data_IF_468668178992
#
_entry.id   IF_468668178992
#
_cell.length_a   1.000
_cell.length_b   1.000
_cell.length_c   1.000
_cell.angle_alpha   90.00
_cell.angle_beta   90.00
_cell.angle_gamma   90.00
#
_symmetry.space_group_name_H-M   'P 1'
#
loop_
_entity.id
_entity.type
_entity.pdbx_description
1 polymer ?
#
# COMPACT_ATOMS: atom_id res chain seq x y z
N UNK A 1 -15.66 12.28 22.57
CA UNK A 1 -15.03 10.91 22.46
C UNK A 1 -13.92 11.04 23.28
N UNK A 2 -14.10 12.13 24.81
CA UNK A 2 -12.50 12.16 25.33
C UNK A 2 -12.59 11.52 26.89
N UNK A 3 -13.90 10.24 27.21
CA UNK A 3 -13.91 10.29 28.39
C UNK A 3 -13.71 8.49 28.75
N UNK A 4 -12.93 7.80 27.67
CA UNK A 4 -12.81 6.39 28.20
C UNK A 4 -11.36 6.08 27.26
N UNK A 5 -9.92 6.68 27.66
CA UNK A 5 -9.18 6.13 27.64
C UNK A 5 -8.72 5.69 28.94
N UNK A 6 -9.14 4.12 28.95
CA UNK A 6 -8.43 3.29 29.63
C UNK A 6 -7.15 3.88 30.85
N UNK A 7 -7.52 4.05 32.14
CA UNK A 7 -6.30 4.50 33.10
C UNK A 7 -5.46 2.99 33.10
N UNK A 8 -3.48 3.41 32.16
CA UNK A 8 -3.46 2.28 31.86
C UNK A 8 -2.60 2.13 33.33
N UNK A 9 -3.24 0.57 33.95
CA UNK A 9 -2.85 0.35 35.64
C UNK A 9 -2.50 -0.66 35.47
N UNK A 10 -1.37 -1.22 34.65
CA UNK A 10 -0.92 -2.09 34.51
C UNK A 10 0.65 -1.53 34.41
N UNK A 11 1.65 -2.73 35.26
CA UNK A 11 2.82 -2.70 35.80
C UNK A 11 3.82 -2.71 34.76
N UNK A 12 5.02 -2.47 34.67
CA UNK A 12 6.07 -2.87 34.06
C UNK A 12 6.79 -4.48 34.25
N UNK A 13 7.21 -4.99 33.40
CA UNK A 13 7.83 -6.45 34.17
C UNK A 13 9.04 -6.15 33.72
N UNK A 14 10.08 -5.32 32.92
CA UNK A 14 11.28 -5.36 32.99
C UNK A 14 11.77 -4.23 34.26
N UNK A 15 12.58 -4.42 34.74
CA UNK A 15 13.89 -3.63 34.97
C UNK A 15 13.86 -2.49 33.94
N UNK A 16 13.85 -0.98 34.34
CA UNK A 16 13.71 0.23 33.59
C UNK A 16 14.40 0.26 33.03
N UNK A 17 14.50 0.21 31.51
CA UNK A 17 15.57 0.39 30.27
C UNK A 17 15.40 1.78 30.41
N UNK A 18 15.01 2.18 31.13
CA UNK A 18 14.63 4.09 31.35
C UNK A 18 15.98 4.68 32.81
N UNK A 19 16.35 4.03 33.09
CA UNK A 19 17.66 3.77 34.33
C UNK A 19 18.85 4.11 33.36
N UNK A 20 18.79 2.98 32.55
CA UNK A 20 20.15 2.71 31.55
C UNK A 20 20.23 4.07 30.42
N UNK A 21 19.10 4.48 29.55
CA UNK A 21 19.04 5.00 28.76
C UNK A 21 17.87 5.50 28.72
N UNK A 22 18.81 7.22 29.94
CA UNK A 22 17.47 8.48 30.16
C UNK A 22 17.07 8.89 28.49
N UNK A 23 15.75 9.32 28.83
CA UNK A 23 15.32 10.15 27.75
C UNK A 23 15.55 11.63 27.90
N UNK A 24 15.79 12.38 26.67
CA UNK A 24 15.83 13.35 26.27
C UNK A 24 14.88 14.05 25.68
N UNK A 25 14.89 15.13 25.98
CA UNK A 25 13.51 16.10 24.95
C UNK A 25 13.97 16.60 23.88
N UNK A 26 13.16 16.60 22.48
CA UNK A 26 13.80 16.96 21.52
C UNK A 26 14.16 18.69 21.31
N UNK A 27 15.19 18.72 20.88
CA UNK A 27 15.13 20.55 20.61
C UNK A 27 14.32 20.90 19.79
N UNK A 28 14.56 20.23 18.45
CA UNK A 28 13.75 20.87 16.99
C UNK A 28 12.39 19.72 17.32
N UNK A 29 12.05 20.98 18.12
CA UNK A 29 10.03 20.14 18.65
C UNK A 29 9.03 21.33 17.68
N UNK A 30 9.44 22.52 16.66
CA UNK A 30 8.62 23.62 16.17
C UNK A 30 8.12 22.18 15.08
N UNK A 31 6.65 22.97 14.89
CA UNK A 31 6.27 21.99 13.89
C UNK A 31 5.71 22.99 12.67
N UNK A 32 6.27 22.17 11.01
CA UNK A 32 5.52 23.54 10.50
C UNK A 32 5.92 22.56 8.74
N UNK A 33 4.67 22.83 7.94
CA UNK A 33 4.82 22.24 6.83
C UNK A 33 5.91 22.48 6.05
N UNK A 34 6.38 23.72 5.98
CA UNK A 34 7.90 23.52 5.55
C UNK A 34 9.16 22.47 6.10
N UNK A 35 8.33 21.61 6.95
CA UNK A 35 9.93 20.54 7.04
C UNK A 35 8.86 19.29 6.03
N UNK A 36 7.88 19.36 5.86
CA UNK A 36 7.53 18.18 4.97
C UNK A 36 8.10 18.13 3.78
N UNK A 37 8.41 16.91 3.40
CA UNK A 37 9.57 16.62 2.08
C UNK A 37 8.96 15.89 1.22
N UNK A 38 9.05 15.59 0.16
CA UNK A 38 8.62 15.00 -0.76
C UNK A 38 8.51 13.31 -0.86
N UNK A 39 9.02 12.94 0.06
CA UNK A 39 9.12 11.58 0.60
C UNK A 39 7.49 11.01 1.25
N UNK A 40 7.38 12.08 2.28
CA UNK A 40 6.72 11.95 3.19
C UNK A 40 5.23 12.59 2.39
N UNK A 41 5.36 13.36 1.80
CA UNK A 41 4.27 14.08 0.92
C UNK A 41 2.99 13.02 0.43
N UNK A 42 2.88 11.97 -0.34
CA UNK A 42 2.32 10.83 -0.20
C UNK A 42 1.44 9.91 0.64
N UNK A 43 1.69 10.38 1.44
CA UNK A 43 1.64 9.78 2.87
C UNK A 43 0.75 10.58 3.80
N UNK A 44 0.59 11.83 3.60
CA UNK A 44 0.43 12.85 4.25
C UNK A 44 -0.92 13.01 3.80
N UNK A 45 -1.99 13.35 4.25
CA UNK A 45 -3.50 13.78 3.83
C UNK A 45 -3.47 14.89 2.86
N UNK A 46 -3.99 14.76 1.67
CA UNK A 46 -3.93 15.49 1.39
C UNK A 46 -5.17 16.94 1.45
N UNK A 47 -4.66 18.51 1.76
CA UNK A 47 -4.80 19.36 2.17
C UNK A 47 -6.85 19.20 1.86
N UNK A 48 -7.29 18.74 3.13
CA UNK A 48 -8.45 18.86 3.67
C UNK A 48 -9.56 19.97 3.94
N UNK A 49 -9.35 20.89 3.23
CA UNK A 49 -9.97 22.47 3.42
C UNK A 49 -8.76 23.35 4.38
N UNK A 50 -8.89 23.63 5.61
CA UNK A 50 -8.41 24.57 6.73
C UNK A 50 -7.45 23.56 7.00
N UNK A 51 -6.92 22.05 7.30
CA UNK A 51 -6.09 21.71 7.79
C UNK A 51 -5.10 21.49 6.96
N UNK A 52 -3.47 21.03 7.03
CA UNK A 52 -2.39 21.40 6.86
C UNK A 52 -1.69 20.11 8.09
N UNK A 53 -1.34 19.60 7.56
CA UNK A 53 -0.04 18.83 7.99
C UNK A 53 1.40 19.14 8.47
N UNK A 54 1.59 18.96 9.81
CA UNK A 54 2.85 19.86 10.06
C UNK A 54 4.11 18.85 10.95
N UNK A 55 4.67 18.99 10.61
CA UNK A 55 5.85 18.38 11.14
C UNK A 55 7.25 19.19 11.96
N UNK A 56 7.57 18.16 12.44
CA UNK A 56 8.78 18.54 13.18
C UNK A 56 10.59 18.63 12.06
N UNK A 57 11.69 19.14 12.03
CA UNK A 57 13.08 19.07 11.50
C UNK A 57 13.05 18.07 11.61
N UNK A 58 13.75 16.77 10.68
CA UNK A 58 14.24 15.43 10.82
C UNK A 58 15.29 15.04 12.01
N UNK A 59 16.06 16.50 12.17
CA UNK A 59 17.11 16.03 12.99
C UNK A 59 16.80 16.29 14.83
N UNK A 60 16.95 15.21 15.58
CA UNK A 60 16.38 15.79 16.87
C UNK A 60 17.20 17.26 17.38
N UNK A 61 18.48 17.21 17.18
CA UNK A 61 19.40 18.27 17.37
C UNK A 61 20.00 19.03 16.48
N UNK A 62 20.34 20.36 16.71
CA UNK A 62 21.19 21.15 15.63
C UNK A 62 22.78 20.21 15.89
N UNK A 63 23.00 20.20 14.49
CA UNK A 63 24.45 19.54 14.05
C UNK A 63 24.73 18.15 14.53
N UNK A 64 23.95 17.25 14.74
CA UNK A 64 23.62 15.76 14.94
C UNK A 64 23.55 15.74 13.37
N UNK A 65 23.70 14.33 12.96
CA UNK A 65 24.08 13.20 11.83
C UNK A 65 23.18 12.10 12.59
N UNK A 66 22.35 11.33 10.59
CA UNK A 66 21.59 10.14 11.13
C UNK A 66 22.78 9.21 10.79
N UNK A 67 23.61 8.33 11.81
CA UNK A 67 24.40 7.53 11.85
C UNK A 67 23.75 6.24 11.11
N UNK A 68 22.45 5.89 11.63
CA UNK A 68 21.98 4.43 11.12
C UNK A 68 20.74 4.60 11.38
N UNK A 69 19.44 3.92 10.19
CA UNK A 69 18.05 4.03 10.00
C UNK A 69 18.12 2.32 9.87
N UNK A 70 16.99 1.95 11.00
CA UNK A 70 16.25 0.89 10.99
C UNK A 70 15.02 0.79 11.29
N UNK A 71 14.15 0.24 10.09
CA UNK A 71 12.67 0.02 9.94
C UNK A 71 12.01 -1.42 10.88
N UNK A 72 11.55 -1.07 12.15
CA UNK A 72 11.26 -2.15 13.11
C UNK A 72 10.17 -3.29 12.37
N UNK A 73 9.75 -2.57 11.28
CA UNK A 73 8.63 -4.00 11.33
C UNK A 73 9.62 -5.01 10.60
N UNK A 74 10.54 -4.98 9.59
CA UNK A 74 11.97 -5.60 9.66
C UNK A 74 12.37 -6.57 10.33
N UNK A 75 12.28 -5.81 11.60
CA UNK A 75 13.62 -6.52 12.30
C UNK A 75 13.28 -7.07 13.48
N UNK A 76 12.26 -6.85 13.88
CA UNK A 76 11.07 -7.23 15.12
C UNK A 76 9.73 -8.15 14.52
N UNK A 77 10.57 -9.86 15.17
CA UNK A 77 8.92 -9.94 15.35
C UNK A 77 7.88 -10.36 15.83
N UNK A 78 7.92 -9.46 16.57
CA UNK A 78 6.49 -9.29 17.63
C UNK A 78 6.53 -7.29 17.73
N UNK A 79 6.23 -6.97 16.54
CA UNK A 79 5.50 -5.60 16.18
C UNK A 79 4.14 -4.92 16.24
N UNK A 80 4.47 -4.43 17.05
CA UNK A 80 3.16 -3.48 17.85
C UNK A 80 3.05 -2.26 18.16
N UNK A 81 2.81 -1.34 17.23
CA UNK A 81 3.11 0.05 17.59
C UNK A 81 2.77 0.24 18.49
N UNK A 82 1.47 0.03 19.12
CA UNK A 82 0.80 0.23 20.28
C UNK A 82 1.23 0.24 21.38
N UNK A 83 1.62 -1.39 21.54
CA UNK A 83 2.33 -1.96 22.83
C UNK A 83 3.61 -1.52 22.83
N UNK A 84 4.46 -0.77 21.75
CA UNK A 84 5.46 0.31 22.34
C UNK A 84 5.47 1.56 22.56
N UNK A 85 4.78 2.15 22.03
CA UNK A 85 3.83 3.40 22.80
C UNK A 85 3.39 3.27 23.79
N UNK A 86 3.00 2.29 24.44
CA UNK A 86 2.70 2.16 25.70
C UNK A 86 3.81 1.98 26.56
N UNK A 87 4.77 1.09 26.58
CA UNK A 87 5.66 0.60 27.14
C UNK A 87 6.83 2.11 26.80
N UNK A 88 6.49 2.68 26.65
CA UNK A 88 7.95 4.15 26.50
C UNK A 88 7.16 5.17 27.07
N UNK A 89 5.49 5.56 26.87
CA UNK A 89 4.65 6.07 27.65
C UNK A 89 4.51 5.76 29.47
N UNK A 90 4.44 4.58 29.99
CA UNK A 90 4.53 4.32 31.15
C UNK A 90 6.09 4.34 32.08
N UNK A 91 7.43 4.32 30.61
CA UNK A 91 9.17 4.21 31.26
C UNK A 91 9.05 5.71 31.16
N UNK A 92 8.48 6.74 30.48
CA UNK A 92 9.46 7.74 30.39
C UNK A 92 8.36 8.94 30.08
N UNK A 93 7.05 8.91 30.10
CA UNK A 93 6.23 9.93 30.08
C UNK A 93 5.79 10.65 28.90
N UNK A 94 4.83 11.46 28.59
CA UNK A 94 4.47 11.65 27.06
C UNK A 94 5.47 11.88 26.48
N UNK A 95 5.61 11.48 25.08
CA UNK A 95 6.06 11.45 23.77
C UNK A 95 6.41 12.92 23.33
N UNK A 96 7.41 13.30 22.47
CA UNK A 96 7.71 14.28 21.65
C UNK A 96 6.62 14.13 20.36
N UNK A 97 5.81 15.17 20.27
CA UNK A 97 5.33 15.28 19.02
C UNK A 97 6.05 15.39 17.71
N UNK A 98 5.84 14.69 16.54
CA UNK A 98 6.75 14.71 15.50
C UNK A 98 6.38 15.25 14.39
N UNK A 99 4.56 15.07 14.37
CA UNK A 99 3.87 15.23 13.40
C UNK A 99 2.01 15.45 14.17
N UNK A 100 1.65 16.52 13.18
CA UNK A 100 0.52 16.65 13.47
C UNK A 100 -0.50 17.22 12.42
N UNK A 101 -1.66 16.97 12.52
CA UNK A 101 -2.80 17.81 11.92
C UNK A 101 -3.04 18.88 12.60
N UNK A 102 -3.11 20.13 11.35
CA UNK A 102 -3.36 21.31 12.16
C UNK A 102 -4.65 22.34 11.54
N UNK A 103 -5.54 22.29 12.10
CA UNK A 103 -6.46 23.03 11.76
C UNK A 103 -6.40 24.93 12.06
N UNK A 104 -6.73 25.23 10.60
CA UNK A 104 -6.32 26.68 11.10
C UNK A 104 -7.51 27.65 11.33
N UNK A 105 -7.17 27.60 12.43
CA UNK A 105 -8.70 28.64 12.94
C UNK A 105 -8.52 30.34 12.63
N UNK A 106 -8.96 30.40 11.63
CA UNK A 106 -8.61 32.05 10.70
C UNK A 106 -9.02 32.97 11.54
N UNK A 107 -9.98 32.54 12.64
CA UNK A 107 -11.03 34.13 13.38
C UNK A 107 -10.14 33.62 14.73
N UNK A 108 -9.64 32.65 15.08
CA UNK A 108 -8.96 33.06 16.71
C UNK A 108 -7.30 32.66 16.86
N UNK A 109 -6.88 32.92 15.77
CA UNK A 109 -5.72 32.46 15.58
C UNK A 109 -4.95 31.59 16.26
N UNK A 110 -5.79 30.55 16.29
CA UNK A 110 -5.28 29.03 17.37
C UNK A 110 -5.28 28.17 16.72
N UNK A 111 -4.40 26.97 17.04
CA UNK A 111 -4.02 26.18 16.50
C UNK A 111 -4.51 24.91 17.16
N UNK A 112 -5.56 24.09 16.49
CA UNK A 112 -5.92 23.24 16.95
C UNK A 112 -5.10 21.77 16.37
N UNK A 113 -3.96 21.58 17.32
CA UNK A 113 -3.17 20.42 16.58
C UNK A 113 -3.50 19.05 16.85
N UNK A 114 -3.36 18.12 15.99
CA UNK A 114 -4.48 16.94 16.55
C UNK A 114 -3.20 16.02 16.52
N UNK A 115 -2.38 15.08 17.68
CA UNK A 115 -1.25 14.93 16.84
C UNK A 115 -1.30 13.80 16.23
N UNK A 116 -0.63 13.11 15.37
CA UNK A 116 -0.62 11.75 14.35
C UNK A 116 0.84 10.75 14.37
N UNK A 117 1.84 11.82 14.58
CA UNK A 117 3.20 11.01 14.72
C UNK A 117 3.93 11.78 16.18
N UNK A 118 4.69 10.34 17.21
CA UNK A 118 5.45 10.56 18.35
C UNK A 118 6.68 10.30 18.01
N UNK A 119 7.56 10.71 18.96
CA UNK A 119 8.79 10.37 19.24
C UNK A 119 9.39 9.92 20.40
N UNK A 120 10.49 9.23 21.26
CA UNK A 120 11.40 9.05 21.87
C UNK A 120 12.27 9.15 21.83
N UNK A 121 13.03 9.84 22.00
CA UNK A 121 14.90 10.51 22.15
C UNK A 121 15.70 9.74 23.72
N UNK A 122 16.08 8.35 23.29
CA UNK A 122 16.80 8.19 24.37
C UNK A 122 18.49 8.39 24.42
N UNK A 123 19.18 8.62 25.41
CA UNK A 123 20.57 9.14 25.45
C UNK A 123 21.08 7.70 25.75
N UNK A 124 22.53 7.26 23.96
CA UNK A 124 22.95 5.34 24.51
C UNK A 124 24.73 6.26 25.24
N UNK A 125 24.81 7.34 25.31
CA UNK A 125 26.16 7.94 25.43
C UNK A 125 26.32 9.69 25.28
N UNK A 126 27.13 9.98 25.59
CA UNK A 126 27.27 11.41 25.18
C UNK A 126 26.99 12.06 23.95
N UNK A 127 27.42 11.29 23.29
CA UNK A 127 27.11 11.89 21.90
C UNK A 127 26.62 10.61 20.83
N UNK A 128 25.87 10.08 21.11
CA UNK A 128 25.09 9.22 20.52
C UNK A 128 23.59 8.61 21.22
N UNK A 129 22.72 8.90 20.39
CA UNK A 129 21.22 9.01 20.65
C UNK A 129 20.39 7.70 20.34
N UNK A 130 19.48 7.06 20.56
CA UNK A 130 18.55 6.43 19.44
C UNK A 130 17.11 6.75 19.81
N UNK A 131 16.52 7.17 18.51
CA UNK A 131 15.06 7.93 18.31
C UNK A 131 14.34 6.59 17.92
N UNK A 132 13.40 6.38 18.91
CA UNK A 132 12.13 5.52 18.74
C UNK A 132 10.63 6.15 18.06
N UNK A 133 10.58 6.59 16.55
CA UNK A 133 9.52 7.06 16.39
C UNK A 133 8.40 6.52 15.07
N UNK A 134 6.81 6.86 15.04
CA UNK A 134 6.48 6.81 14.42
C UNK A 134 6.46 7.75 13.26
N UNK A 135 6.22 7.34 11.88
CA UNK A 135 6.01 8.24 10.44
C UNK A 135 4.97 7.50 10.10
N UNK A 136 3.92 8.24 9.35
CA UNK A 136 3.39 7.67 8.06
C UNK A 136 1.64 7.56 9.08
N UNK A 137 1.34 8.41 9.93
CA UNK A 137 0.41 8.21 10.83
C UNK A 137 0.15 7.11 11.66
N UNK A 138 1.80 6.76 12.43
CA UNK A 138 1.88 5.99 13.04
C UNK A 138 1.61 4.21 12.32
N UNK A 139 1.83 4.69 10.98
CA UNK A 139 1.14 3.19 10.19
C UNK A 139 3.10 2.39 10.35
N UNK A 140 4.20 3.84 10.50
CA UNK A 140 5.81 2.63 10.08
C UNK A 140 6.45 3.37 11.53
N UNK A 141 7.03 2.43 12.12
CA UNK A 141 7.88 2.38 13.35
C UNK A 141 9.52 2.81 13.07
N UNK A 142 10.14 3.97 12.91
CA UNK A 142 11.43 3.87 12.85
C UNK A 142 12.37 3.57 13.82
N UNK A 143 13.63 3.19 14.20
CA UNK A 143 14.70 3.25 15.01
C UNK A 143 16.06 3.94 14.42
N UNK A 144 16.22 5.68 14.99
CA UNK A 144 17.16 5.98 14.28
C UNK A 144 18.42 5.94 15.23
N UNK A 145 19.47 5.87 14.58
CA UNK A 145 20.73 6.62 16.03
C UNK A 145 21.30 7.82 15.34
N UNK A 146 21.50 8.78 16.26
CA UNK A 146 21.65 10.32 15.98
C UNK A 146 23.39 10.64 16.33
N UNK A 147 24.59 10.83 15.79
CA UNK A 147 25.49 11.12 16.25
C UNK A 147 25.94 12.59 16.40
N UNK A 148 26.62 13.27 17.30
CA UNK A 148 27.19 14.05 16.83
C UNK A 148 28.44 14.26 16.30
N UNK A 149 28.85 13.66 16.27
CA UNK A 149 30.55 13.76 15.66
C UNK A 149 30.73 11.94 15.11
N UNK A 150 30.51 11.80 13.76
CA UNK A 150 31.07 11.12 12.78
C UNK A 150 32.39 10.10 13.63
N UNK A 151 32.56 8.98 13.94
CA UNK A 151 33.57 8.39 14.66
C UNK A 151 34.73 8.04 13.42
N UNK A 152 35.81 8.60 13.82
CA UNK A 152 36.89 9.40 12.75
C UNK A 152 37.62 7.90 12.89
N UNK A 153 37.89 6.76 13.53
CA UNK A 153 38.31 5.77 13.96
C UNK A 153 38.05 4.32 14.05
N UNK A 154 38.13 3.22 13.55
CA UNK A 154 37.75 1.40 13.71
C UNK A 154 37.35 1.63 15.24
N UNK A 155 37.90 2.28 16.25
CA UNK A 155 37.93 1.66 17.47
C UNK A 155 36.40 2.63 17.99
N UNK A 156 36.31 3.89 17.90
CA UNK A 156 35.27 4.52 17.65
C UNK A 156 34.07 4.15 17.35
N UNK A 157 34.53 3.50 15.84
CA UNK A 157 33.02 2.74 15.68
C UNK A 157 32.57 1.71 15.73
N UNK A 158 33.66 0.52 16.33
CA UNK A 158 33.33 -0.16 16.97
C UNK A 158 32.73 0.01 18.29
N UNK A 159 32.67 1.43 19.02
CA UNK A 159 32.29 0.81 20.34
C UNK A 159 30.71 1.72 20.32
N UNK A 160 30.38 2.22 18.94
CA UNK A 160 28.85 2.92 18.61
C UNK A 160 28.38 1.74 18.09
N UNK A 161 28.73 1.07 17.32
CA UNK A 161 28.03 -0.24 16.81
C UNK A 161 27.96 -1.27 18.31
N UNK A 162 28.56 -1.75 19.37
CA UNK A 162 28.31 -2.21 20.27
C UNK A 162 27.27 -1.69 20.92
N UNK A 163 27.44 -0.68 21.57
CA UNK A 163 26.30 -0.02 22.13
C UNK A 163 24.86 0.69 21.32
N UNK A 164 25.07 0.86 20.05
CA UNK A 164 23.76 0.84 19.65
C UNK A 164 23.08 -1.23 19.90
N UNK A 165 23.61 -2.04 19.35
CA UNK A 165 23.26 -3.33 19.77
C UNK A 165 23.06 -3.35 21.43
N UNK A 166 23.79 -3.27 22.50
CA UNK A 166 23.26 -3.57 23.66
C UNK A 166 22.03 -2.30 23.61
N UNK A 167 21.43 -1.67 23.35
CA UNK A 167 20.30 -0.42 23.14
C UNK A 167 19.86 -1.39 22.63
N UNK A 168 19.33 -2.08 21.61
CA UNK A 168 18.25 -2.98 20.52
C UNK A 168 18.23 -3.85 21.38
N UNK A 169 19.11 -4.94 21.92
CA UNK A 169 18.80 -6.19 22.94
C UNK A 169 17.86 -5.63 23.98
N UNK A 170 17.93 -4.26 24.34
CA UNK A 170 17.45 -4.32 25.75
C UNK A 170 16.15 -3.09 25.44
N UNK A 171 16.15 -3.37 23.90
CA UNK A 171 15.03 -2.32 23.33
C UNK A 171 13.97 -3.40 23.19
N UNK A 172 14.45 -4.63 22.26
CA UNK A 172 13.61 -5.91 22.40
C UNK A 172 12.88 -6.98 23.25
N UNK A 173 14.18 -6.72 24.23
CA UNK A 173 13.92 -7.57 25.86
C UNK A 173 12.46 -6.86 26.65
N UNK A 174 12.72 -5.22 26.64
CA UNK A 174 11.40 -4.25 26.96
C UNK A 174 10.51 -5.26 26.18
N UNK A 175 10.03 -4.95 25.18
CA UNK A 175 9.04 -5.61 24.64
C UNK A 175 8.75 -6.88 24.91
N UNK A 176 9.61 -7.68 24.54
CA UNK A 176 8.82 -9.70 25.29
C UNK A 176 8.38 -9.24 26.77
N UNK A 177 9.29 -8.76 27.03
CA UNK A 177 8.80 -8.87 28.75
C UNK A 177 7.59 -8.27 28.98
N UNK A 178 6.81 -7.10 27.91
CA UNK A 178 6.03 -6.52 28.19
C UNK A 178 4.82 -6.38 27.12
N UNK A 179 4.45 -7.80 26.63
CA UNK A 179 3.72 -7.95 25.48
C UNK A 179 2.22 -8.05 26.12
N UNK A 180 2.25 -8.55 27.55
CA UNK A 180 0.61 -8.26 28.19
C UNK A 180 0.42 -6.91 28.03
N UNK A 181 1.08 -6.07 28.20
CA UNK A 181 0.10 -4.21 27.72
C UNK A 181 -0.47 -4.36 26.58
N UNK A 182 -0.43 -5.15 25.69
CA UNK A 182 -1.40 -5.09 24.49
C UNK A 182 -2.09 -6.45 24.42
N UNK A 183 -3.41 -6.72 24.85
CA UNK A 183 -4.26 -7.86 24.28
C UNK A 183 -4.89 -7.69 23.37
N UNK A 184 -5.13 -8.24 21.67
CA UNK A 184 -5.55 -8.02 20.79
C UNK A 184 -7.01 -8.16 21.11
N UNK A 185 -7.09 -9.36 21.36
CA UNK A 185 -9.04 -10.08 21.89
C UNK A 185 -9.85 -8.80 22.67
N UNK A 186 -8.96 -8.71 23.62
CA UNK A 186 -9.53 -7.77 24.93
C UNK A 186 -9.64 -5.99 23.96
N UNK A 187 -9.01 -5.64 23.01
CA UNK A 187 -8.63 -4.10 23.02
C UNK A 187 -9.58 -4.13 21.17
N UNK A 188 -9.79 -4.72 20.78
CA UNK A 188 -10.47 -4.76 19.77
C UNK A 188 -11.80 -5.78 19.67
N UNK A 189 -12.65 -4.45 20.15
CA UNK A 189 -13.91 -4.54 20.47
C UNK A 189 -14.94 -4.48 19.65
N UNK A 190 -15.91 -4.74 19.47
CA UNK A 190 -17.31 -3.96 19.00
C UNK A 190 -17.48 -2.56 18.60
N UNK A 191 -16.95 -1.77 19.53
CA UNK A 191 -16.74 -0.69 19.96
C UNK A 191 -15.50 0.13 18.69
N UNK A 192 -14.60 -0.52 19.18
CA UNK A 192 -13.07 -0.67 18.30
C UNK A 192 -13.41 -0.80 16.83
N UNK A 193 -14.17 -2.01 16.10
CA UNK A 193 -14.30 -2.13 15.40
C UNK A 193 -15.12 -0.88 14.43
N UNK A 194 -16.15 -0.55 15.28
CA UNK A 194 -17.19 0.92 14.82
C UNK A 194 -16.03 1.49 14.15
N UNK A 195 -14.93 1.84 14.59
CA UNK A 195 -14.36 3.17 14.37
C UNK A 195 -12.69 2.70 13.11
N UNK A 196 -13.19 1.31 12.87
CA UNK A 196 -12.32 0.80 12.19
C UNK A 196 -12.04 1.36 10.84
N UNK A 197 -10.53 1.77 10.56
CA UNK A 197 -10.30 1.85 8.57
C UNK A 197 -9.68 0.89 8.14
N UNK A 198 -10.32 0.45 6.19
CA UNK A 198 -9.97 -0.49 5.64
C UNK A 198 -9.16 -0.09 4.73
N UNK A 199 -8.17 -1.30 4.63
CA UNK A 199 -6.55 -1.01 4.05
C UNK A 199 -6.87 -0.87 2.72
N UNK A 200 -6.80 0.59 1.64
CA UNK A 200 -7.37 0.37 0.14
C UNK A 200 -6.35 -0.66 -0.56
N UNK A 201 -6.55 -2.17 -0.72
CA UNK A 201 -6.03 -2.90 -1.65
C UNK A 201 -6.14 -2.04 -3.06
N UNK A 202 -7.19 -1.69 -3.28
CA UNK A 202 -6.97 -1.36 -4.71
C UNK A 202 -6.06 -0.48 -5.11
N UNK A 203 -5.57 0.83 -3.88
CA UNK A 203 -4.50 1.98 -4.23
C UNK A 203 -3.35 0.79 -4.23
N UNK A 204 -3.03 -0.16 -3.36
CA UNK A 204 -1.85 -0.57 -2.93
C UNK A 204 -1.68 -1.27 -4.49
N UNK A 205 -2.59 -2.17 -4.60
CA UNK A 205 -1.91 -3.00 -5.98
C UNK A 205 -2.02 -2.28 -7.07
N UNK A 206 -2.66 -0.93 -7.43
CA UNK A 206 -2.30 -0.25 -8.75
C UNK A 206 -1.53 0.40 -8.47
N UNK A 207 -1.52 1.46 -7.44
CA UNK A 207 0.14 2.02 -7.59
C UNK A 207 1.82 0.95 -7.71
N UNK A 208 1.41 -0.29 -7.13
CA UNK A 208 2.81 -1.60 -7.29
C UNK A 208 2.68 -1.60 -9.30
N UNK A 209 1.07 -1.74 -9.42
CA UNK A 209 1.21 -2.08 -10.82
C UNK A 209 1.83 -1.01 -11.73
N UNK A 210 1.47 0.83 -11.47
CA UNK A 210 2.57 1.22 -11.95
C UNK A 210 4.35 1.49 -11.76
N UNK A 211 4.50 1.22 -10.56
CA UNK A 211 5.55 1.17 -10.26
C UNK A 211 6.75 -0.07 -11.34
N UNK A 212 6.00 -1.22 -11.16
CA UNK A 212 6.24 -2.42 -11.89
C UNK A 212 6.21 -1.69 -14.04
N UNK A 213 5.10 -1.18 -13.95
CA UNK A 213 5.05 -0.58 -15.26
C UNK A 213 6.68 0.09 -15.52
N UNK A 214 6.48 0.99 -15.20
CA UNK A 214 7.64 2.00 -14.89
C UNK A 214 9.29 1.30 -15.06
N UNK A 215 9.57 0.13 -14.08
CA UNK A 215 10.20 -0.39 -14.23
C UNK A 215 11.04 -1.47 -15.16
N UNK A 216 9.74 -1.94 -15.91
CA UNK A 216 9.30 -2.73 -16.94
C UNK A 216 10.03 -1.58 -17.87
N UNK A 217 9.53 -0.46 -18.48
CA UNK A 217 10.01 0.91 -19.70
C UNK A 217 11.38 0.82 -19.00
N UNK A 218 11.98 1.07 -17.59
CA UNK A 218 13.48 1.72 -17.59
C UNK A 218 14.15 0.02 -17.62
N UNK A 219 14.07 -1.14 -17.55
CA UNK A 219 14.59 -2.30 -17.49
C UNK A 219 14.40 -3.02 -18.87
N UNK A 220 14.26 -2.89 -19.92
CA UNK A 220 13.66 -3.15 -20.77
C UNK A 220 14.71 -3.28 -22.03
N UNK A 221 15.68 -4.71 -21.57
CA UNK A 221 16.58 -5.25 -21.87
C UNK A 221 15.79 -6.21 -23.02
N UNK A 222 14.92 -6.47 -23.40
CA UNK A 222 14.78 -7.34 -24.58
C UNK A 222 16.19 -8.09 -25.14
N UNK A 223 16.50 -9.21 -25.03
CA UNK A 223 17.67 -9.86 -25.55
C UNK A 223 17.37 -9.94 -26.95
N UNK A 224 18.09 -9.44 -27.83
CA UNK A 224 18.57 -9.06 -28.96
C UNK A 224 18.12 -10.80 -30.31
N UNK A 225 16.96 -10.59 -30.60
CA UNK A 225 16.59 -11.21 -31.53
C UNK A 225 18.12 -11.72 -32.37
N UNK A 226 18.76 -13.48 -31.47
CA UNK A 226 19.09 -13.91 -32.19
C UNK A 226 18.85 -15.72 -32.25
N UNK A 227 19.66 -16.42 -33.20
CA UNK A 227 19.37 -17.47 -33.30
C UNK A 227 20.13 -18.35 -31.76
N UNK A 228 19.24 -19.30 -31.74
CA UNK A 228 19.75 -20.29 -30.79
C UNK A 228 20.32 -21.27 -31.22
N UNK A 229 21.53 -21.49 -30.09
CA UNK A 229 22.81 -22.62 -30.92
C UNK A 229 22.05 -23.69 -30.19
N UNK A 230 22.57 -25.05 -30.87
CA UNK A 230 22.42 -26.33 -30.91
C UNK A 230 22.27 -26.63 -29.23
N UNK A 231 21.50 -26.98 -28.45
CA UNK A 231 21.74 -27.31 -26.88
C UNK A 231 21.45 -25.88 -26.36
N UNK A 232 21.49 -24.51 -26.51
CA UNK A 232 20.97 -23.93 -25.84
C UNK A 232 19.56 -23.61 -25.10
N UNK A 233 19.74 -23.09 -23.64
CA UNK A 233 18.29 -22.98 -23.20
C UNK A 233 17.74 -21.64 -23.64
N UNK A 234 16.79 -21.27 -24.12
CA UNK A 234 16.00 -20.59 -24.37
C UNK A 234 16.13 -19.54 -23.11
N UNK A 235 16.65 -18.46 -23.42
CA UNK A 235 16.16 -17.17 -22.17
C UNK A 235 15.41 -16.54 -22.32
N UNK A 236 14.16 -16.96 -20.85
CA UNK A 236 12.94 -15.89 -20.61
C UNK A 236 13.22 -14.97 -20.61
N UNK A 237 12.12 -14.07 -21.36
CA UNK A 237 11.87 -12.41 -21.31
C UNK A 237 11.79 -12.17 -20.17
N UNK A 238 12.57 -11.41 -19.37
CA UNK A 238 12.43 -10.92 -18.14
C UNK A 238 11.29 -9.36 -17.94
N UNK A 239 11.24 -8.77 -19.16
CA UNK A 239 10.22 -7.50 -19.71
C UNK A 239 8.98 -7.94 -19.54
N UNK A 240 8.83 -8.69 -20.72
CA UNK A 240 8.04 -9.72 -20.84
C UNK A 240 7.03 -10.08 -19.50
N UNK A 241 8.04 -10.93 -18.18
CA UNK A 241 7.51 -11.08 -17.19
C UNK A 241 6.89 -9.83 -16.27
N UNK A 242 7.82 -8.73 -16.47
CA UNK A 242 7.31 -7.63 -15.45
C UNK A 242 6.13 -6.43 -16.27
N UNK A 243 6.12 -6.49 -17.16
CA UNK A 243 4.86 -6.38 -18.61
C UNK A 243 3.29 -7.09 -17.60
N UNK A 244 3.67 -8.59 -17.85
CA UNK A 244 2.85 -9.37 -17.34
C UNK A 244 2.54 -9.04 -15.82
N UNK A 245 3.28 -8.86 -14.49
CA UNK A 245 3.11 -8.93 -13.65
C UNK A 245 2.05 -7.35 -13.31
N UNK A 246 2.82 -6.35 -13.89
CA UNK A 246 2.11 -5.23 -13.98
C UNK A 246 0.43 -5.50 -14.69
N UNK A 247 0.12 -5.91 -15.74
CA UNK A 247 -0.84 -6.36 -16.41
C UNK A 247 -1.96 -6.92 -15.25
N UNK A 248 -1.50 -7.86 -14.35
CA UNK A 248 -2.02 -8.84 -13.50
C UNK A 248 -2.17 -7.82 -12.24
N UNK A 249 -1.64 -7.20 -11.89
CA UNK A 249 -2.17 -6.08 -10.68
C UNK A 249 -3.19 -5.16 -10.98
N UNK A 250 -3.00 -4.42 -12.41
CA UNK A 250 -4.18 -3.81 -12.80
C UNK A 250 -5.52 -4.39 -12.67
N UNK A 251 -5.49 -5.98 -12.96
CA UNK A 251 -6.83 -6.68 -12.75
C UNK A 251 -6.69 -6.47 -11.74
N UNK A 252 -6.20 -7.05 -10.58
CA UNK A 252 -6.40 -7.91 -9.58
C UNK A 252 -6.58 -5.97 -8.61
N UNK A 253 -6.30 -4.96 -8.80
CA UNK A 253 -6.83 -3.87 -8.10
C UNK A 253 -8.55 -3.39 -8.80
N UNK A 254 -8.65 -3.72 -9.87
CA UNK A 254 -9.86 -3.59 -10.23
C UNK A 254 -11.04 -4.55 -9.65
N UNK A 255 -10.62 -5.44 -9.63
CA UNK A 255 -11.31 -6.47 -8.49
C UNK A 255 -11.19 -6.04 -7.28
N UNK A 256 -10.19 -5.68 -6.84
CA UNK A 256 -10.14 -4.80 -5.43
C UNK A 256 -11.42 -4.05 -5.04
N UNK A 257 -11.49 -2.76 -6.22
CA UNK A 257 -11.97 -1.71 -5.51
C UNK A 257 -13.33 -2.33 -5.60
N UNK A 258 -14.06 -3.45 -6.39
CA UNK A 258 -15.44 -3.74 -6.63
C UNK A 258 -15.75 -5.03 -5.16
N UNK A 259 -14.92 -5.48 -5.22
CA UNK A 259 -14.83 -6.09 -3.88
C UNK A 259 -15.34 -5.27 -2.66
N UNK A 260 -14.45 -4.16 -2.50
CA UNK A 260 -14.50 -3.16 -1.24
C UNK A 260 -15.99 -2.35 -1.51
N UNK A 261 -16.08 -2.23 -2.75
CA UNK A 261 -17.62 -1.06 -2.89
C UNK A 261 -18.84 -2.03 -2.72
N UNK A 262 -18.51 -3.05 -2.99
CA UNK A 262 -19.70 -4.53 -2.18
C UNK A 262 -19.76 -4.49 -0.89
N UNK A 263 -18.12 -4.22 -0.19
CA UNK A 263 -18.61 -4.69 1.17
C UNK A 263 -18.63 -3.53 2.21
N UNK A 264 -18.46 -1.98 1.56
CA UNK A 264 -18.65 -0.84 2.20
C UNK A 264 -20.76 -0.68 1.83
N UNK A 265 -20.93 -0.71 0.84
CA UNK A 265 -21.97 -0.20 0.48
C UNK A 265 -23.19 -1.38 0.20
N UNK A 266 -22.98 -2.58 0.13
CA UNK A 266 -24.05 -3.75 0.13
C UNK A 266 -25.18 -3.19 0.73
N UNK A 267 -26.49 -3.12 0.48
CA UNK A 267 -27.92 -3.02 1.00
C UNK A 267 -28.12 -4.10 2.01
N UNK A 268 -28.13 -3.51 3.44
CA UNK A 268 -28.74 -4.05 4.54
C UNK A 268 -29.15 -6.17 4.51
N UNK A 269 -30.63 -6.07 3.08
CA UNK A 269 -30.87 -7.02 2.95
C UNK A 269 -30.77 -8.01 2.10
N UNK A 270 -29.30 -7.72 1.41
CA UNK A 270 -28.43 -8.82 1.01
C UNK A 270 -27.16 -9.19 1.27
N UNK A 271 -27.11 -8.67 2.53
CA UNK A 271 -25.50 -9.22 3.46
C UNK A 271 -25.80 -10.50 4.10
N UNK A 272 -27.15 -10.83 3.95
CA UNK A 272 -27.22 -12.32 4.77
C UNK A 272 -26.44 -13.81 3.38
N UNK A 273 -25.93 -14.42 3.78
CA UNK A 273 -25.45 -15.71 3.12
C UNK A 273 -26.10 -16.21 1.93
N UNK A 274 -27.21 -16.43 1.85
CA UNK A 274 -27.92 -17.16 0.44
C UNK A 274 -27.65 -16.18 -0.58
N UNK A 275 -27.47 -14.87 -0.39
CA UNK A 275 -27.04 -14.11 -1.60
C UNK A 275 -25.85 -13.56 -2.20
N UNK A 276 -24.99 -13.81 -1.32
CA UNK A 276 -23.82 -13.77 -1.53
C UNK A 276 -23.59 -14.40 -2.68
N UNK A 277 -23.29 -15.41 -3.82
CA UNK A 277 -23.60 -15.81 -4.81
C UNK A 277 -24.21 -14.94 -6.18
N UNK A 278 -24.93 -14.41 -5.53
CA UNK A 278 -25.47 -12.95 -6.61
C UNK A 278 -25.07 -11.60 -6.64
N UNK A 279 -24.19 -11.40 -5.13
CA UNK A 279 -24.02 -9.95 -4.86
C UNK A 279 -21.97 -10.56 -4.64
N UNK A 280 -21.28 -10.36 -3.60
CA UNK A 280 -20.37 -10.30 -3.46
C UNK A 280 -19.19 -11.81 -4.12
N UNK A 281 -20.27 -12.72 -4.57
CA UNK A 281 -19.22 -13.80 -4.79
C UNK A 281 -19.61 -14.04 -6.88
N UNK A 282 -20.23 -12.93 -7.06
CA UNK A 282 -20.81 -13.03 -8.37
C UNK A 282 -19.60 -12.19 -9.40
N UNK A 283 -19.83 -12.93 -10.27
CA UNK A 283 -18.25 -12.53 -11.53
C UNK A 283 -18.24 -11.05 -11.85
N UNK A 284 -17.34 -10.62 -11.25
CA UNK A 284 -17.00 -8.83 -11.64
C UNK A 284 -17.65 -8.20 -12.63
N UNK A 285 -17.86 -8.56 -14.15
CA UNK A 285 -18.63 -8.32 -14.63
C UNK A 285 -20.41 -8.14 -14.12
N UNK A 286 -21.12 -8.89 -14.03
CA UNK A 286 -21.85 -9.26 -13.37
C UNK A 286 -22.00 -8.35 -12.06
N UNK A 287 -21.35 -7.96 -11.46
CA UNK A 287 -21.39 -6.82 -10.40
C UNK A 287 -21.02 -5.13 -10.69
N UNK A 288 -20.51 -5.36 -11.52
CA UNK A 288 -20.39 -3.96 -12.78
C UNK A 288 -21.97 -3.61 -13.22
N UNK A 289 -22.88 -4.32 -13.59
CA UNK A 289 -24.29 -4.08 -14.53
C UNK A 289 -24.52 -4.26 -13.16
N UNK A 290 -24.51 -4.58 -12.15
CA UNK A 290 -25.78 -5.18 -10.92
C UNK A 290 -26.02 -4.13 -9.89
N UNK A 291 -24.67 -3.30 -9.66
CA UNK A 291 -24.17 -2.64 -8.36
C UNK A 291 -25.22 -1.53 -7.74
N UNK A 292 -25.95 -1.01 -8.99
CA UNK A 292 -27.29 0.10 -8.44
C UNK A 292 -28.22 -1.06 -8.02
N UNK A 293 -28.46 -2.11 -8.04
CA UNK A 293 -29.38 -2.98 -6.99
C UNK A 293 -28.88 -3.52 -6.37
N UNK A 294 -27.32 -3.48 -5.84
CA UNK A 294 -27.18 -4.22 -4.66
C UNK A 294 -26.58 -3.42 -3.46
N UNK A 295 -26.18 -2.44 -4.16
CA UNK A 295 -25.54 -1.75 -3.20
C UNK A 295 -26.06 -0.13 -3.16
N UNK A 296 -26.15 0.83 -1.70
CA UNK A 296 -26.41 2.08 -1.66
C UNK A 296 -25.18 2.82 -2.29
N UNK A 297 -26.23 4.30 -2.71
CA UNK A 297 -25.01 5.18 -3.30
C UNK A 297 -24.87 4.82 -4.74
N UNK A 298 -25.43 3.94 -6.01
CA UNK A 298 -25.64 3.95 -7.25
C UNK A 298 -27.18 3.72 -8.12
N UNK A 299 -27.01 5.09 -8.52
CA UNK A 299 -28.44 5.39 -9.23
C UNK A 299 -28.39 4.53 -10.72
N UNK A 300 -27.40 4.30 -11.48
CA UNK A 300 -27.21 3.49 -12.41
C UNK A 300 -26.02 2.46 -12.47
N UNK A 301 -26.96 1.57 -13.35
CA UNK A 301 -25.55 0.73 -13.83
C UNK A 301 -23.97 1.31 -14.15
N UNK A 302 -22.85 0.49 -13.48
CA UNK A 302 -21.36 1.30 -13.90
C UNK A 302 -21.05 0.94 -15.33
N UNK A 303 -22.01 0.19 -15.81
CA UNK A 303 -21.69 -0.33 -16.82
C UNK A 303 -22.76 -1.24 -17.84
N UNK A 304 -23.36 -0.59 -18.81
CA UNK A 304 -24.54 -1.24 -19.59
C UNK A 304 -23.22 -2.31 -20.65
N UNK A 305 -24.72 -3.19 -21.08
CA UNK A 305 -24.26 -4.22 -21.91
C UNK A 305 -24.19 -3.56 -22.85
N UNK A 306 -23.41 -4.15 -24.20
CA UNK A 306 -22.91 -2.88 -25.82
C UNK A 306 -22.53 -1.79 -25.42
N UNK A 307 -21.89 -1.41 -24.61
CA UNK A 307 -21.12 -0.25 -24.50
C UNK A 307 -19.56 -0.73 -25.06
N UNK A 308 -18.77 0.21 -25.58
CA UNK A 308 -17.17 0.20 -25.83
C UNK A 308 -16.56 -0.50 -24.40
N UNK A 309 -16.93 0.14 -23.43
CA UNK A 309 -16.32 -0.21 -22.27
C UNK A 309 -16.53 -1.57 -21.94
N UNK A 310 -17.95 -1.90 -21.91
CA UNK A 310 -17.91 -3.15 -21.70
C UNK A 310 -17.11 -4.41 -22.76
N UNK A 311 -17.17 -3.81 -23.72
CA UNK A 311 -16.32 -4.87 -24.76
C UNK A 311 -14.54 -5.04 -24.09
N UNK A 312 -14.03 -4.08 -23.61
CA UNK A 312 -12.91 -3.56 -23.27
C UNK A 312 -13.30 -4.49 -21.95
N UNK A 313 -13.64 -4.06 -21.16
CA UNK A 313 -14.21 -5.06 -19.68
C UNK A 313 -14.02 -6.82 -20.28
N UNK A 314 -14.55 -7.41 -21.32
CA UNK A 314 -14.41 -9.07 -21.44
C UNK A 314 -13.23 -9.08 -22.14
N UNK A 315 -12.71 -8.42 -22.73
CA UNK A 315 -11.57 -8.67 -23.13
C UNK A 315 -10.42 -8.90 -22.47
N UNK A 316 -10.55 -8.16 -21.08
CA UNK A 316 -9.59 -8.13 -19.73
C UNK A 316 -10.15 -8.94 -18.92
N UNK A 317 -11.70 -9.54 -19.00
CA UNK A 317 -11.73 -10.90 -18.63
C UNK A 317 -11.49 -12.09 -19.06
N UNK A 318 -10.99 -12.33 -20.30
CA UNK A 318 -10.15 -13.06 -21.29
C UNK A 318 -8.87 -13.20 -20.90
N UNK A 319 -8.06 -11.95 -21.10
CA UNK A 319 -7.18 -11.98 -20.66
C UNK A 319 -6.63 -12.41 -19.38
N UNK A 320 -7.36 -11.84 -18.06
CA UNK A 320 -7.23 -12.58 -16.71
C UNK A 320 -7.37 -14.33 -17.00
N UNK A 321 -8.20 -14.60 -17.58
CA UNK A 321 -8.46 -15.95 -17.44
C UNK A 321 -7.69 -17.22 -18.05
N UNK A 322 -6.97 -16.49 -19.20
CA UNK A 322 -6.08 -17.31 -20.27
C UNK A 322 -4.57 -17.30 -19.22
N UNK A 323 -4.48 -16.03 -18.63
CA UNK A 323 -3.11 -16.12 -17.92
C UNK A 323 -3.01 -16.87 -16.69
N UNK A 324 -3.82 -16.47 -15.89
CA UNK A 324 -4.12 -16.93 -14.59
C UNK A 324 -4.48 -18.92 -14.58
N UNK A 325 -5.12 -18.69 -15.37
CA UNK A 325 -5.15 -20.52 -15.09
C UNK A 325 -4.48 -21.60 -16.87
N UNK A 326 -3.35 -20.28 -17.05
CA UNK A 326 -2.69 -20.78 -17.84
C UNK A 326 -3.42 -21.37 -19.28
N UNK A 327 -4.48 -20.99 -19.71
CA UNK A 327 -5.50 -21.86 -20.49
C UNK A 327 -4.59 -22.05 -22.11
N UNK A 328 -4.52 -23.20 -22.60
CA UNK A 328 -3.75 -23.28 -24.14
C UNK A 328 -4.96 -22.45 -25.14
N UNK A 329 -4.13 -21.55 -25.67
CA UNK A 329 -4.84 -20.82 -26.78
C UNK A 329 -4.29 -20.91 -28.38
N UNK A 330 -4.88 -20.85 -28.88
CA UNK A 330 -3.71 -20.84 -30.46
C UNK A 330 -2.94 -20.52 -30.56
N UNK A 331 -2.29 -19.37 -30.14
CA UNK A 331 -1.07 -18.63 -29.71
C UNK A 331 -0.02 -20.06 -28.82
N UNK A 332 -0.17 -20.71 -28.17
CA UNK A 332 0.48 -21.54 -27.69
C UNK A 332 0.44 -23.11 -28.17
N UNK A 333 -0.11 -23.22 -29.56
CA UNK A 333 0.17 -24.64 -30.35
C UNK A 333 0.70 -24.38 -31.41
N UNK A 334 1.65 -25.40 -31.33
CA UNK A 334 2.49 -25.51 -32.67
C UNK A 334 1.89 -25.92 -33.43
N UNK A 335 1.74 -26.12 -35.56
CA UNK A 335 1.69 -26.36 -35.96
C UNK A 335 2.46 -27.75 -36.55
N UNK A 336 2.60 -28.42 -37.13
CA UNK A 336 3.37 -29.17 -37.81
C UNK A 336 2.79 -29.87 -39.21
N UNK A 337 3.90 -29.01 -40.12
CA UNK A 337 3.29 -29.85 -41.41
C UNK A 337 4.46 -30.83 -41.83
N UNK A 338 4.25 -31.83 -42.83
CA UNK A 338 4.71 -33.05 -43.08
C UNK A 338 5.41 -33.05 -44.69
N UNK A 339 6.43 -32.42 -44.92
CA UNK A 339 6.58 -32.24 -46.59
C UNK A 339 8.00 -32.96 -46.70
N UNK A 340 7.98 -33.49 -47.56
CA UNK A 340 8.90 -34.57 -48.64
C UNK A 340 9.41 -35.70 -47.43
N UNK A 341 8.65 -35.88 -46.24
CA UNK A 341 8.81 -36.44 -45.22
C UNK A 341 9.78 -35.83 -44.18
N UNK A 342 9.65 -34.57 -44.20
CA UNK A 342 10.90 -33.66 -43.67
C UNK A 342 9.37 -33.13 -42.92
N UNK A 343 9.34 -32.98 -41.11
CA UNK A 343 8.44 -32.06 -40.51
C UNK A 343 8.87 -31.30 -40.43
N UNK A 344 7.94 -29.90 -40.44
CA UNK A 344 8.28 -28.19 -40.25
C UNK A 344 7.06 -27.96 -39.19
N UNK A 345 8.09 -27.49 -38.19
CA UNK A 345 7.16 -26.84 -36.57
C UNK A 345 6.97 -25.50 -37.47
N UNK A 346 5.55 -25.09 -37.41
CA UNK A 346 5.00 -23.78 -37.23
C UNK A 346 4.77 -23.24 -36.08
N UNK A 347 5.33 -22.32 -34.82
CA UNK A 347 4.57 -21.69 -34.12
C UNK A 347 4.03 -20.22 -34.19
N UNK A 348 2.92 -20.25 -34.73
CA UNK A 348 2.37 -18.75 -34.51
C UNK A 348 2.91 -17.50 -34.27
N UNK A 349 3.21 -17.94 -33.03
CA UNK A 349 4.05 -16.64 -32.23
C UNK A 349 5.98 -16.03 -32.92
N UNK A 350 5.89 -17.43 -33.37
CA UNK A 350 7.42 -17.18 -33.98
C UNK A 350 7.83 -16.99 -35.15
N UNK A 351 6.94 -17.57 -35.86
CA UNK A 351 7.35 -17.44 -37.47
C UNK A 351 6.51 -16.70 -37.95
N UNK A 352 7.15 -15.79 -39.01
CA UNK A 352 6.63 -14.04 -39.22
C UNK A 352 5.82 -14.68 -40.47
N UNK A 353 4.42 -14.34 -40.00
CA UNK A 353 3.03 -13.89 -41.07
C UNK A 353 3.24 -12.71 -41.94
N UNK A 354 3.38 -12.05 -42.07
CA UNK A 354 3.10 -10.79 -42.76
C UNK A 354 2.38 -10.07 -42.77
N UNK A 355 2.19 -9.08 -42.83
CA UNK A 355 1.46 -7.99 -41.95
C UNK A 355 0.38 -7.95 -41.83
N UNK A 356 -0.51 -8.61 -42.36
CA UNK A 356 -1.93 -8.82 -42.62
C UNK A 356 -2.28 -9.71 -41.41
N UNK A 357 -1.27 -10.25 -41.19
CA UNK A 357 -1.78 -11.82 -40.22
C UNK A 357 -1.18 -11.69 -38.97
N UNK A 358 -0.28 -10.42 -38.52
CA UNK A 358 -0.20 -9.54 -37.75
C UNK A 358 -1.07 -8.47 -37.33
N UNK A 359 -1.50 -7.94 -38.11
CA UNK A 359 -3.07 -6.91 -37.95
C UNK A 359 -4.20 -8.14 -37.50
N UNK A 360 -4.25 -9.02 -38.07
CA UNK A 360 -5.42 -9.88 -37.28
C UNK A 360 -4.89 -10.32 -36.31
N UNK A 361 -3.56 -10.80 -35.63
CA UNK A 361 -3.39 -11.63 -34.33
C UNK A 361 -3.69 -9.97 -33.24
N UNK A 362 -3.07 -9.10 -33.61
CA UNK A 362 -2.95 -7.93 -32.80
C UNK A 362 -4.23 -7.53 -32.02
N UNK A 363 -4.98 -7.81 -32.62
CA UNK A 363 -6.97 -7.05 -32.36
C UNK A 363 -6.82 -8.09 -31.24
N UNK A 364 -6.64 -9.42 -30.61
CA UNK A 364 -6.59 -10.52 -29.45
C UNK A 364 -5.59 -9.91 -28.52
N UNK A 365 -5.63 -10.19 -27.23
CA UNK A 365 -4.89 -9.87 -25.95
C UNK A 365 -3.75 -10.85 -25.77
N UNK A 366 -2.78 -10.74 -26.62
CA UNK A 366 -1.59 -11.92 -26.84
C UNK A 366 -1.53 -12.58 -25.56
N UNK A 367 -1.72 -14.07 -26.04
CA UNK A 367 -1.79 -14.65 -24.51
C UNK A 367 -0.58 -15.61 -23.76
N UNK A 368 0.41 -15.32 -24.74
CA UNK A 368 1.96 -15.59 -24.04
C UNK A 368 2.57 -14.52 -23.47
N UNK A 369 3.56 -15.16 -22.27
CA UNK A 369 3.76 -13.97 -21.52
C UNK A 369 5.61 -13.11 -22.19
N UNK A 370 5.53 -13.71 -23.14
CA UNK A 370 6.64 -13.40 -24.11
C UNK A 370 6.57 -12.24 -25.47
N UNK A 371 4.71 -11.54 -25.26
CA UNK A 371 4.34 -10.97 -26.41
C UNK A 371 3.20 -9.94 -25.44
N UNK A 372 3.37 -9.86 -23.91
CA UNK A 372 2.88 -8.85 -23.51
C UNK A 372 4.08 -7.87 -22.83
N UNK A 373 3.49 -6.80 -23.58
CA UNK A 373 4.60 -5.17 -23.86
C UNK A 373 3.70 -4.36 -23.55
N UNK A 374 4.64 -3.07 -23.35
CA UNK A 374 3.95 -1.87 -22.72
C UNK A 374 2.70 -1.69 -23.23
N UNK A 375 2.43 -1.90 -25.01
CA UNK A 375 1.00 -1.36 -25.56
C UNK A 375 -0.16 -2.43 -24.78
N UNK A 376 0.16 -3.09 -24.31
CA UNK A 376 -0.86 -4.64 -23.84
C UNK A 376 -1.06 -3.83 -22.41
N UNK A 377 -0.05 -3.30 -21.64
CA UNK A 377 -0.36 -2.89 -20.05
C UNK A 377 -1.09 -1.70 -19.96
N UNK A 378 -0.41 -0.70 -21.22
CA UNK A 378 -1.00 0.63 -21.27
C UNK A 378 -3.19 0.55 -22.17
N UNK A 379 -2.99 -0.26 -21.92
CA UNK A 379 -4.69 -0.68 -22.86
C UNK A 379 -5.44 -1.36 -21.55
N UNK A 380 -4.69 -2.25 -20.90
CA UNK A 380 -5.05 -2.68 -19.65
C UNK A 380 -5.69 -1.38 -18.74
N UNK A 381 -4.43 -0.98 -18.44
CA UNK A 381 -4.40 0.27 -17.75
C UNK A 381 -5.37 1.37 -17.89
N UNK A 382 -5.64 1.66 -19.15
CA UNK A 382 -6.59 2.63 -19.68
C UNK A 382 -8.32 1.94 -19.40
N UNK A 383 -7.95 1.02 -19.49
CA UNK A 383 -9.47 0.43 -19.53
C UNK A 383 -9.87 0.33 -17.79
N UNK A 384 -8.74 -0.08 -17.21
CA UNK A 384 -9.18 0.06 -15.53
C UNK A 384 -9.38 1.54 -15.24
N UNK A 385 -8.47 2.41 -15.58
CA UNK A 385 -9.11 3.61 -15.26
C UNK A 385 -10.35 4.30 -15.87
N UNK A 386 -10.20 3.83 -16.58
CA UNK A 386 -12.41 3.91 -17.31
C UNK A 386 -13.17 3.76 -17.02
N UNK A 387 -12.75 1.97 -16.23
CA UNK A 387 -13.88 1.75 -15.41
C UNK A 387 -13.66 2.19 -13.87
N UNK A 388 -13.30 2.90 -13.45
CA UNK A 388 -12.65 3.82 -12.45
C UNK A 388 -13.66 5.05 -12.45
N UNK A 389 -13.63 5.46 -13.40
CA UNK A 389 -14.28 6.92 -13.80
C UNK A 389 -16.06 6.68 -13.60
N UNK A 390 -16.14 5.38 -14.50
CA UNK A 390 -17.55 4.72 -14.67
C UNK A 390 -18.07 4.83 -13.32
N UNK A 391 -17.17 3.79 -12.72
CA UNK A 391 -17.90 3.91 -11.38
C UNK A 391 -18.28 5.46 -10.51
N UNK A 392 -17.40 6.43 -10.40
CA UNK A 392 -17.44 7.24 -10.16
C UNK A 392 -18.93 8.66 -10.35
N UNK A 393 -18.81 8.36 -11.79
CA UNK A 393 -19.59 8.85 -12.33
C UNK A 393 -21.11 8.09 -12.46
N UNK A 394 -21.06 6.82 -11.83
CA UNK A 394 -23.04 5.93 -11.27
C UNK A 394 -23.28 6.17 -10.19
N UNK A 395 -22.16 6.54 -9.31
CA UNK A 395 -22.22 6.75 -7.77
C UNK A 395 -23.27 8.37 -7.65
N UNK A 396 -24.22 8.49 -6.87
CA UNK A 396 -24.92 9.54 -6.50
C UNK A 396 -23.81 10.72 -6.00
N UNK A 397 -24.30 11.76 -6.26
CA UNK A 397 -23.13 13.16 -5.43
C UNK A 397 -22.88 12.91 -4.14
N UNK A 398 -23.02 12.48 -3.39
CA UNK A 398 -22.90 12.32 -1.54
C UNK A 398 -21.74 10.97 -2.22
N UNK A 399 -22.06 9.80 -2.36
CA UNK A 399 -20.92 8.64 -2.42
C UNK A 399 -19.98 8.75 -3.52
N UNK A 400 -20.10 9.85 -4.39
CA UNK A 400 -18.96 10.06 -5.37
C UNK A 400 -18.03 10.94 -4.85
N UNK A 401 -18.45 12.13 -3.89
CA UNK A 401 -17.28 12.69 -3.32
C UNK A 401 -16.85 12.10 -2.16
N UNK A 402 -17.48 11.48 -1.59
CA UNK A 402 -16.89 9.93 -0.62
C UNK A 402 -15.62 9.33 -1.33
N UNK A 403 -16.12 9.03 -2.26
CA UNK A 403 -15.32 7.25 -3.22
C UNK A 403 -14.18 8.78 -3.56
N UNK A 404 -14.21 10.25 -3.96
CA UNK A 404 -12.76 10.50 -4.58
C UNK A 404 -11.79 11.13 -3.16
N UNK A 405 -12.38 10.81 -2.37
CA UNK A 405 -11.54 11.15 -1.03
C UNK A 405 -10.43 10.37 -0.59
N UNK A 406 -10.96 9.17 -0.84
CA UNK A 406 -10.25 7.54 -0.43
C UNK A 406 -10.17 6.95 -1.60
N UNK A 407 -10.30 6.89 -3.02
CA UNK A 407 -9.69 5.85 -3.90
C UNK A 407 -8.37 5.70 -3.89
N UNK A 408 -7.62 6.75 -3.89
CA UNK A 408 -6.14 6.95 -4.40
C UNK A 408 -5.29 6.67 -2.72
N UNK A 409 -6.36 6.86 -1.65
CA UNK A 409 -5.78 7.01 -0.50
C UNK A 409 -4.89 5.40 0.00
N UNK A 410 -4.27 5.01 1.13
CA UNK A 410 -3.65 3.97 1.53
C UNK A 410 -4.72 3.22 2.06
N UNK A 411 -5.99 3.84 2.99
CA UNK A 411 -6.63 3.66 3.98
C UNK A 411 -8.34 4.28 3.80
N UNK A 412 -9.18 3.61 3.88
CA UNK A 412 -10.46 4.24 3.66
C UNK A 412 -11.23 4.30 4.88
N UNK A 413 -11.02 5.75 5.09
CA UNK A 413 -12.10 5.47 6.60
C UNK A 413 -13.98 5.21 6.33
N UNK A 414 -13.97 4.85 7.65
CA UNK A 414 -15.30 3.81 7.38
C UNK A 414 -16.43 4.87 7.13
N UNK A 415 -17.61 4.48 5.76
CA UNK A 415 -18.38 5.45 5.52
C UNK A 415 -19.39 5.43 7.09
N UNK A 416 -19.07 6.54 7.45
CA UNK A 416 -20.23 6.91 8.88
C UNK A 416 -21.30 7.72 8.14
N UNK A 417 -21.91 6.93 7.90
CA UNK A 417 -23.69 7.47 7.30
C UNK A 417 -23.93 8.25 8.11
N UNK A 418 -24.22 9.94 7.70
CA UNK A 418 -24.26 10.85 8.44
C UNK A 418 -25.92 10.39 9.18
N UNK A 419 -26.34 10.36 10.31
CA UNK A 419 -27.17 10.14 10.91
C UNK A 419 -28.14 11.01 10.96
N UNK A 420 -29.29 10.33 10.06
CA UNK A 420 -30.40 11.38 9.91
C UNK A 420 -30.87 11.99 10.90
N UNK A 421 -30.94 13.20 11.10
CA UNK A 421 -31.51 13.24 12.46
C UNK A 421 -33.23 13.58 12.30
N UNK A 422 -33.40 12.35 12.99
CA UNK A 422 -35.07 12.16 13.03
C UNK A 422 -35.69 13.10 14.15
#
# INVERSE_FOLDING_TARGET
MANKVTKLKQKLHSESMAKTYPRIERENCALSDEHLTDEMAPYCPTNMGDIVYVVTKESPFEGYHLLEELDLQTILPFFNTLLIYRIFKLSYGQPDILGALSELDLIKKTFKAQPVEWGYILKIMDNLFAEIRSSNMNTRLKLKYWIKSVPKNKDEKKLAIRKMQGFFSAFEDSIKKNAHLFNEEKEIDDQTESDAAILNIFSERYRSAEALLIMAQEGDILPDRRDLEFGEAPKVNTGGSIYLSSSILFVIALESLINTLYHLLLRPEFQAEPYERVTARADLDIRLISAHLFCEGFNAPILTPHSELWGRLLKLRQFRNDMIHGNITSDHVVYSFLEDKITFFYGPTTDFRGYKAEDKAARKYPTSMAHVNKDIVSEIKETVDLIIRAIIDAATDEHREWINKWIWEAMIPKFIKPRRLG
#
